data_IF_114205133137
#
_entry.id   IF_114205133137
#
_cell.length_a   1.000
_cell.length_b   1.000
_cell.length_c   1.000
_cell.angle_alpha   90.00
_cell.angle_beta   90.00
_cell.angle_gamma   90.00
#
_symmetry.space_group_name_H-M   'P 1'
#
loop_
_entity.id
_entity.type
_entity.pdbx_description
1 polymer ?
#
# COMPACT_ATOMS: atom_id res chain seq x y z
N UNK A 1 35.93 -44.26 -2.50
CA UNK A 1 35.76 -45.31 -2.72
C UNK A 1 34.28 -45.37 -3.82
N UNK A 2 34.61 -44.24 -4.70
CA UNK A 2 33.55 -44.39 -5.68
C UNK A 2 34.05 -44.36 -6.91
N UNK A 3 35.22 -45.00 -7.40
CA UNK A 3 35.82 -44.81 -9.13
C UNK A 3 35.90 -46.48 -9.02
N UNK A 4 35.00 -47.51 -8.90
CA UNK A 4 34.29 -48.30 -9.72
C UNK A 4 33.39 -48.62 -9.83
N UNK A 5 32.58 -47.84 -10.18
CA UNK A 5 30.78 -47.85 -11.02
C UNK A 5 30.82 -47.49 -12.23
N UNK A 6 30.39 -48.02 -12.95
CA UNK A 6 29.97 -48.14 -14.50
C UNK A 6 29.05 -46.66 -14.13
N UNK A 7 29.10 -45.98 -15.40
CA UNK A 7 28.34 -44.91 -15.66
C UNK A 7 26.72 -44.84 -15.46
N UNK A 8 25.97 -45.41 -15.50
CA UNK A 8 24.33 -45.40 -15.69
C UNK A 8 24.50 -45.62 -14.17
N UNK A 9 25.29 -45.99 -13.19
CA UNK A 9 24.95 -46.50 -11.81
C UNK A 9 25.40 -45.22 -11.27
N UNK A 10 26.54 -44.35 -11.15
CA UNK A 10 26.94 -42.98 -11.22
C UNK A 10 25.42 -42.33 -11.48
N UNK A 11 24.63 -42.09 -12.44
CA UNK A 11 23.87 -41.60 -12.94
C UNK A 11 22.71 -41.65 -11.71
N UNK A 12 22.18 -43.14 -11.47
CA UNK A 12 21.39 -43.94 -10.94
C UNK A 12 21.57 -42.84 -9.22
N UNK A 13 22.96 -43.15 -8.65
CA UNK A 13 23.07 -42.63 -7.37
C UNK A 13 22.33 -41.16 -7.40
N UNK A 14 23.08 -40.46 -8.56
CA UNK A 14 22.86 -39.04 -8.63
C UNK A 14 21.51 -38.44 -8.70
N UNK A 15 20.46 -39.26 -9.29
CA UNK A 15 19.44 -39.36 -9.10
C UNK A 15 18.44 -39.06 -8.08
N UNK A 16 18.91 -40.72 -7.67
CA UNK A 16 18.64 -41.04 -6.29
C UNK A 16 18.75 -40.49 -5.29
N UNK A 17 19.64 -39.54 -5.01
CA UNK A 17 20.42 -38.49 -3.87
C UNK A 17 19.16 -36.96 -4.46
N UNK A 18 19.34 -37.15 -5.84
CA UNK A 18 18.43 -35.99 -5.38
C UNK A 18 17.17 -35.97 -5.74
N UNK A 19 16.81 -36.56 -6.05
CA UNK A 19 15.40 -37.17 -5.70
C UNK A 19 15.15 -37.38 -3.93
N UNK A 20 16.10 -38.01 -3.15
CA UNK A 20 16.06 -37.83 -2.02
C UNK A 20 16.31 -36.50 -1.10
N UNK A 21 16.89 -35.81 -1.65
CA UNK A 21 17.12 -34.35 -1.11
C UNK A 21 15.81 -33.55 -1.49
N UNK A 22 15.45 -33.94 -2.59
CA UNK A 22 14.14 -33.20 -3.14
C UNK A 22 12.56 -33.67 -2.12
N UNK A 23 13.15 -34.60 -1.65
CA UNK A 23 12.21 -35.52 -0.42
C UNK A 23 12.63 -35.46 0.38
N UNK A 24 13.23 -35.04 1.51
CA UNK A 24 13.79 -34.80 2.66
C UNK A 24 13.12 -32.73 2.26
N UNK A 25 13.57 -32.16 1.23
CA UNK A 25 13.23 -30.98 1.34
C UNK A 25 11.50 -30.77 1.27
N UNK A 26 10.94 -31.73 0.78
CA UNK A 26 9.33 -31.63 1.16
C UNK A 26 8.92 -32.15 2.51
N UNK A 27 9.84 -33.29 3.06
CA UNK A 27 9.46 -33.80 4.36
C UNK A 27 10.42 -33.37 5.73
N UNK A 28 11.37 -32.34 5.41
CA UNK A 28 11.74 -30.95 6.41
C UNK A 28 10.92 -29.91 6.15
N UNK A 29 9.47 -29.69 6.13
CA UNK A 29 9.05 -28.21 6.21
C UNK A 29 9.25 -27.36 7.38
N UNK A 30 9.75 -28.12 8.36
CA UNK A 30 10.54 -27.35 9.51
C UNK A 30 11.85 -27.25 9.20
N UNK A 31 12.24 -25.99 8.45
CA UNK A 31 13.59 -25.28 8.79
C UNK A 31 13.43 -23.86 8.87
N UNK A 32 13.17 -23.31 10.09
CA UNK A 32 13.74 -21.88 10.33
C UNK A 32 12.64 -20.69 10.12
N UNK A 33 11.49 -21.20 10.98
CA UNK A 33 10.54 -20.39 11.69
C UNK A 33 11.06 -19.72 13.08
N UNK A 34 12.11 -19.42 13.32
CA UNK A 34 12.53 -18.71 14.52
C UNK A 34 11.55 -17.68 14.75
N UNK A 35 10.81 -17.80 15.90
CA UNK A 35 10.04 -16.98 16.66
C UNK A 35 10.29 -15.74 16.35
N UNK A 36 9.10 -14.60 15.54
CA UNK A 36 8.57 -13.92 16.36
C UNK A 36 7.43 -13.94 15.12
N UNK A 37 5.96 -14.84 15.57
CA UNK A 37 4.46 -14.67 15.36
C UNK A 37 4.27 -13.32 15.31
N UNK A 38 3.80 -12.85 14.03
CA UNK A 38 3.08 -11.41 14.43
C UNK A 38 1.77 -11.56 15.08
N UNK A 39 1.42 -10.63 16.46
CA UNK A 39 0.54 -10.66 16.71
C UNK A 39 -0.92 -10.53 16.72
N UNK A 40 -2.37 -11.07 16.77
CA UNK A 40 -2.95 -11.33 16.11
C UNK A 40 -4.23 -9.85 16.21
N UNK A 41 -3.50 -8.81 16.98
CA UNK A 41 -3.95 -7.30 16.47
C UNK A 41 -2.94 -6.74 15.45
N UNK A 42 -1.51 -6.81 15.34
CA UNK A 42 -1.01 -6.56 14.57
C UNK A 42 -1.38 -7.16 13.18
N UNK A 43 -2.11 -8.76 12.98
CA UNK A 43 -2.55 -9.25 11.54
C UNK A 43 -4.07 -8.07 11.05
N UNK A 44 -4.55 -7.95 12.13
CA UNK A 44 -5.92 -7.31 12.27
C UNK A 44 -5.29 -5.61 11.18
N UNK A 45 -4.33 -5.19 11.93
CA UNK A 45 -4.13 -4.01 11.62
C UNK A 45 -3.56 -3.96 10.52
N UNK A 46 -2.94 -4.69 9.69
CA UNK A 46 -2.84 -4.85 8.30
C UNK A 46 -3.42 -5.48 7.20
N UNK A 47 -4.40 -5.92 7.88
CA UNK A 47 -5.73 -6.28 6.64
C UNK A 47 -6.49 -5.02 6.69
N UNK A 48 -6.56 -4.41 8.09
CA UNK A 48 -7.41 -2.73 7.81
C UNK A 48 -7.17 -2.05 7.20
N UNK A 49 -5.54 -1.58 6.93
CA UNK A 49 -4.37 -0.99 5.83
C UNK A 49 -4.77 -1.68 4.78
N UNK A 50 -4.79 -2.28 3.94
CA UNK A 50 -5.17 -2.54 2.82
C UNK A 50 -6.72 -2.72 2.34
N UNK A 51 -8.06 -2.12 3.41
CA UNK A 51 -9.14 -2.02 3.11
C UNK A 51 -8.99 -0.52 2.80
N UNK A 52 -8.27 0.22 3.29
CA UNK A 52 -7.88 1.63 3.21
C UNK A 52 -7.33 2.72 2.47
N UNK A 53 -6.47 1.50 1.20
CA UNK A 53 -5.66 2.00 0.57
C UNK A 53 -6.72 2.33 -1.23
N UNK A 54 -7.80 1.98 -1.30
CA UNK A 54 -8.80 2.73 -2.11
C UNK A 54 -9.10 3.92 -1.98
N UNK A 55 -9.10 4.69 -1.11
CA UNK A 55 -9.20 5.70 -0.34
C UNK A 55 -8.16 6.71 -0.84
N UNK A 56 -7.28 6.54 -0.63
CA UNK A 56 -5.75 6.80 -1.12
C UNK A 56 -5.63 7.06 -2.73
N UNK A 57 -6.10 5.83 -3.69
CA UNK A 57 -6.13 5.89 -5.06
C UNK A 57 -7.18 6.80 -5.79
N UNK A 58 -8.15 6.95 -4.61
CA UNK A 58 -9.22 7.79 -5.05
C UNK A 58 -8.94 9.33 -4.38
N UNK A 59 -8.08 9.30 -3.45
CA UNK A 59 -7.37 10.92 -3.08
C UNK A 59 -6.33 11.34 -4.26
N UNK A 60 -6.10 10.65 -4.37
CA UNK A 60 -4.91 11.16 -5.86
C UNK A 60 -4.76 10.95 -6.96
N UNK A 61 -6.30 10.42 -7.49
CA UNK A 61 -6.34 10.11 -8.46
C UNK A 61 -7.13 11.61 -9.46
N UNK A 62 -5.92 12.02 -10.85
CA UNK A 62 -6.54 13.13 -11.49
C UNK A 62 -8.07 11.88 -12.53
N UNK A 63 -9.13 13.99 -12.67
CA UNK A 63 -9.90 13.35 -13.62
C UNK A 63 -9.94 12.85 -14.95
N UNK A 64 -10.50 12.11 -15.35
CA UNK A 64 -11.99 11.92 -15.60
C UNK A 64 -13.31 11.99 -14.49
N UNK A 65 -14.28 12.70 -14.41
CA UNK A 65 -15.13 12.38 -13.46
C UNK A 65 -15.99 11.14 -13.24
N UNK A 66 -16.25 10.42 -14.64
CA UNK A 66 -16.53 9.04 -14.75
C UNK A 66 -15.31 8.22 -13.92
N UNK A 67 -14.43 8.26 -13.38
CA UNK A 67 -13.41 7.02 -12.91
C UNK A 67 -13.62 7.62 -11.62
N UNK A 68 -13.56 9.11 -11.02
CA UNK A 68 -13.97 8.87 -9.69
C UNK A 68 -14.94 8.61 -9.07
N UNK A 69 -15.77 8.61 -9.19
CA UNK A 69 -17.17 8.05 -9.10
C UNK A 69 -17.15 6.34 -9.05
N UNK A 70 -16.46 5.78 -9.83
CA UNK A 70 -16.06 4.15 -9.86
C UNK A 70 -15.20 4.23 -8.63
N UNK A 71 -14.27 4.70 -8.56
CA UNK A 71 -13.37 4.89 -7.46
C UNK A 71 -13.94 5.38 -6.12
N UNK A 72 -14.77 5.99 -5.80
CA UNK A 72 -15.46 6.64 -4.59
C UNK A 72 -16.47 5.39 -4.32
N UNK A 73 -17.43 5.21 -5.05
CA UNK A 73 -17.74 4.00 -4.53
C UNK A 73 -17.13 2.77 -3.72
N UNK A 74 -15.76 2.31 -4.73
CA UNK A 74 -14.67 1.40 -4.06
C UNK A 74 -14.31 1.65 -2.79
N UNK A 75 -14.20 2.75 -2.28
CA UNK A 75 -12.99 3.44 -1.54
C UNK A 75 -14.56 3.62 -0.42
N UNK A 76 -15.99 3.96 -0.47
CA UNK A 76 -16.59 3.80 0.25
C UNK A 76 -16.86 2.30 0.88
N UNK A 77 -17.14 1.34 0.06
CA UNK A 77 -17.49 0.34 0.51
C UNK A 77 -16.42 -0.17 0.96
N UNK A 78 -15.14 -0.51 0.56
CA UNK A 78 -14.13 -1.03 1.11
C UNK A 78 -13.61 -0.32 2.63
N UNK A 79 -13.62 1.05 2.94
CA UNK A 79 -14.04 1.55 3.98
C UNK A 79 -15.08 1.01 5.07
N UNK A 80 -15.84 0.91 4.88
CA UNK A 80 -17.37 0.26 5.38
C UNK A 80 -17.19 -1.29 5.99
N UNK A 81 -16.41 -2.20 4.90
CA UNK A 81 -16.01 -3.37 5.70
C UNK A 81 -15.00 -3.16 6.42
N UNK A 82 -13.93 -2.66 6.16
CA UNK A 82 -13.07 -2.18 7.21
C UNK A 82 -13.02 -2.05 8.72
N UNK A 83 -14.01 -1.06 8.92
CA UNK A 83 -14.83 -0.47 9.65
C UNK A 83 -15.59 -1.20 10.88
N UNK A 84 -16.64 -2.23 10.05
CA UNK A 84 -17.39 -3.19 10.53
C UNK A 84 -16.52 -4.23 11.33
N UNK A 85 -15.27 -4.89 10.62
CA UNK A 85 -14.66 -5.64 10.76
C UNK A 85 -13.73 -5.23 11.86
N UNK A 86 -12.76 -3.90 12.24
CA UNK A 86 -11.59 -3.64 12.32
C UNK A 86 -12.01 -2.71 13.68
N UNK A 87 -12.88 -1.99 13.81
CA UNK A 87 -13.11 -0.76 14.39
C UNK A 87 -13.66 -1.32 15.96
N UNK A 88 -14.05 -1.86 16.35
CA UNK A 88 -13.71 -2.44 17.59
C UNK A 88 -12.72 -3.21 17.94
N UNK A 89 -12.52 -3.90 17.16
CA UNK A 89 -10.65 -4.34 17.98
C UNK A 89 -9.78 -3.71 18.48
N UNK A 90 -9.83 -2.09 17.24
CA UNK A 90 -8.43 -1.48 17.10
C UNK A 90 -8.75 -0.29 17.29
N UNK A 91 -10.18 0.23 18.71
CA UNK A 91 -10.73 1.43 18.78
C UNK A 91 -10.79 2.40 17.92
N UNK A 92 -10.57 2.41 16.57
CA UNK A 92 -10.60 3.36 15.23
C UNK A 92 -12.04 3.90 14.61
N UNK A 93 -13.10 3.49 15.56
CA UNK A 93 -14.21 3.89 14.84
C UNK A 93 -14.66 5.70 15.11
N UNK A 94 -13.83 6.65 15.86
CA UNK A 94 -14.03 7.83 15.71
C UNK A 94 -13.41 8.30 14.53
N UNK A 95 -11.62 8.01 14.22
CA UNK A 95 -11.32 8.48 12.83
C UNK A 95 -11.71 7.90 11.86
N UNK A 96 -12.16 6.28 11.96
CA UNK A 96 -12.77 6.07 10.38
C UNK A 96 -13.77 6.59 9.70
N UNK A 97 -15.05 6.70 11.07
CA UNK A 97 -16.11 7.81 11.26
C UNK A 97 -16.17 8.92 10.49
N UNK A 98 -15.13 9.87 10.93
CA UNK A 98 -14.67 11.08 10.52
C UNK A 98 -14.21 11.30 8.74
N UNK A 99 -13.54 10.06 8.44
CA UNK A 99 -12.98 9.61 6.96
C UNK A 99 -14.37 9.26 6.27
N UNK A 100 -15.73 8.90 6.89
CA UNK A 100 -16.58 8.23 6.08
C UNK A 100 -17.59 9.38 5.80
N UNK A 101 -17.82 10.20 6.98
CA UNK A 101 -18.51 11.44 6.78
C UNK A 101 -17.56 12.43 5.63
N UNK A 102 -16.22 12.72 5.69
CA UNK A 102 -16.13 12.92 4.47
C UNK A 102 -16.24 12.60 2.93
N UNK A 103 -15.90 11.14 2.97
CA UNK A 103 -16.15 10.92 1.59
C UNK A 103 -18.16 10.57 0.93
N UNK A 104 -18.41 11.23 2.62
CA UNK A 104 -19.83 11.34 2.11
C UNK A 104 -20.30 12.01 1.27
N UNK A 105 -19.65 13.44 1.61
CA UNK A 105 -19.90 14.75 1.08
C UNK A 105 -19.27 14.84 -0.16
N UNK A 106 -18.17 14.29 -0.18
CA UNK A 106 -17.75 14.15 -1.68
C UNK A 106 -17.82 14.65 -3.08
N UNK A 107 -19.23 13.92 -3.68
CA UNK A 107 -20.35 14.11 -5.11
C UNK A 107 -20.59 15.59 -5.02
N UNK A 108 -20.77 16.26 -3.49
CA UNK A 108 -21.20 17.28 -3.79
C UNK A 108 -20.33 18.50 -3.43
N UNK A 109 -19.21 18.14 -3.54
CA UNK A 109 -17.66 18.77 -3.49
C UNK A 109 -17.78 19.73 -4.90
N UNK A 110 -18.34 20.87 -5.20
CA UNK A 110 -17.98 21.68 -6.72
C UNK A 110 -16.73 21.52 -6.72
N UNK A 111 -16.12 21.53 -8.07
CA UNK A 111 -14.65 21.87 -8.63
C UNK A 111 -13.69 22.36 -7.74
N UNK A 112 -14.70 23.61 -6.91
CA UNK A 112 -13.35 24.92 -6.57
C UNK A 112 -13.35 24.19 -5.25
N UNK A 113 -13.62 23.40 -4.77
CA UNK A 113 -13.55 22.57 -3.30
C UNK A 113 -12.89 21.70 -3.04
N UNK A 114 -13.00 20.98 -4.34
CA UNK A 114 -12.50 19.43 -4.54
C UNK A 114 -11.07 19.68 -3.98
N UNK A 115 -10.24 20.53 -4.37
CA UNK A 115 -8.81 19.96 -3.62
C UNK A 115 -8.93 20.37 -2.15
N UNK A 116 -9.87 21.23 -1.12
CA UNK A 116 -9.84 21.19 -0.09
C UNK A 116 -10.45 19.64 0.17
N UNK A 117 -11.12 19.07 -0.02
CA UNK A 117 -11.80 18.16 0.23
C UNK A 117 -10.80 17.15 0.11
N UNK A 118 -9.81 17.32 -1.26
CA UNK A 118 -9.34 15.70 -1.54
C UNK A 118 -7.88 15.80 0.09
N UNK A 119 -7.42 17.24 -0.02
CA UNK A 119 -6.12 17.50 1.02
C UNK A 119 -6.91 16.95 2.28
N UNK A 120 -8.39 16.96 3.12
CA UNK A 120 -9.05 16.63 4.04
C UNK A 120 -8.79 15.21 4.46
N UNK A 121 -9.39 14.85 3.36
CA UNK A 121 -9.67 13.45 3.12
C UNK A 121 -7.90 12.50 3.36
N UNK A 122 -6.72 13.16 2.24
CA UNK A 122 -5.76 12.73 3.11
C UNK A 122 -5.38 12.67 4.37
N UNK A 123 -5.58 14.01 5.13
CA UNK A 123 -5.07 14.21 6.51
C UNK A 123 -5.94 12.97 7.00
N UNK A 124 -7.32 13.24 7.22
CA UNK A 124 -8.07 11.92 7.47
C UNK A 124 -7.31 10.47 7.40
N UNK A 125 -7.38 10.29 6.42
CA UNK A 125 -6.79 8.93 6.16
C UNK A 125 -5.31 8.56 6.73
N UNK A 126 -4.53 9.41 6.79
CA UNK A 126 -3.34 9.44 7.52
C UNK A 126 -3.55 9.41 8.95
N UNK A 127 -4.41 10.19 9.83
CA UNK A 127 -4.91 10.36 10.82
C UNK A 127 -5.47 8.48 11.66
N UNK A 128 -6.14 8.02 10.46
CA UNK A 128 -6.55 6.49 10.73
C UNK A 128 -5.67 5.57 10.70
N UNK A 129 -4.78 5.68 9.93
CA UNK A 129 -3.16 4.81 10.00
C UNK A 129 -2.51 4.81 10.97
N UNK A 130 -2.37 6.42 11.24
CA UNK A 130 -1.60 6.44 12.26
C UNK A 130 -1.95 5.70 13.83
N UNK A 131 -3.42 5.93 14.17
CA UNK A 131 -4.41 5.18 15.17
C UNK A 131 -4.12 3.76 14.94
N UNK A 132 -4.80 3.17 13.86
CA UNK A 132 -4.19 1.50 13.42
C UNK A 132 -3.30 0.88 13.90
N UNK A 133 -1.55 1.86 13.48
CA UNK A 133 -0.62 1.63 13.77
C UNK A 133 -0.02 1.65 15.56
N UNK A 134 -0.89 2.70 15.93
CA UNK A 134 -0.76 2.47 17.51
C UNK A 134 -1.44 1.74 18.19
N UNK A 135 -2.72 1.08 17.72
CA UNK A 135 -3.71 0.14 17.87
C UNK A 135 -3.10 -0.94 18.37
N UNK A 136 -2.81 -1.46 16.88
CA UNK A 136 -1.97 -2.81 16.23
C UNK A 136 -1.15 -3.32 16.37
N UNK A 137 0.07 -2.50 17.48
CA UNK A 137 1.33 -2.62 17.97
C UNK A 137 2.14 -3.19 16.84
N UNK A 138 1.63 -2.44 15.64
CA UNK A 138 2.74 -2.35 14.61
C UNK A 138 3.99 -2.06 14.50
N UNK A 139 4.08 -0.82 14.99
CA UNK A 139 5.66 0.01 15.59
C UNK A 139 6.78 -0.66 16.16
N UNK A 140 6.02 -1.59 17.66
CA UNK A 140 6.95 -2.20 18.28
C UNK A 140 7.56 -3.37 18.01
N UNK A 141 7.11 -3.89 16.57
CA UNK A 141 7.39 -5.53 16.14
C UNK A 141 9.23 -4.90 15.41
N UNK A 142 10.07 -6.15 15.66
CA UNK A 142 11.27 -6.29 15.37
C UNK A 142 11.42 -6.88 14.04
N UNK A 143 10.91 -7.10 13.18
CA UNK A 143 10.61 -7.92 12.24
C UNK A 143 10.32 -7.04 10.80
N UNK A 144 10.37 -6.14 11.03
CA UNK A 144 9.84 -4.79 10.58
C UNK A 144 10.50 -4.34 9.11
N UNK A 145 12.64 -5.28 9.05
CA UNK A 145 13.41 -4.70 8.31
C UNK A 145 12.83 -5.21 6.87
N UNK A 146 12.27 -6.51 6.76
CA UNK A 146 12.21 -6.83 5.55
C UNK A 146 10.89 -6.67 4.81
N UNK A 147 9.72 -5.82 6.04
CA UNK A 147 8.45 -4.73 5.73
C UNK A 147 8.70 -3.22 5.65
N UNK A 148 10.14 -2.96 6.00
CA UNK A 148 10.53 -0.98 5.86
C UNK A 148 11.05 -1.06 4.12
N UNK A 149 11.37 -2.45 3.49
CA UNK A 149 11.35 -1.94 1.59
C UNK A 149 10.01 -1.42 1.37
N UNK A 150 9.04 -1.71 2.00
CA UNK A 150 7.73 -1.30 1.99
C UNK A 150 7.25 0.63 2.92
N UNK A 151 7.85 1.13 3.16
CA UNK A 151 8.08 2.09 4.03
C UNK A 151 8.50 3.09 2.87
N UNK A 152 10.26 2.53 2.41
CA UNK A 152 10.40 3.02 0.81
C UNK A 152 9.18 3.60 -0.30
N UNK A 153 8.63 2.20 -0.17
CA UNK A 153 7.52 2.17 -1.35
C UNK A 153 6.03 3.12 -0.51
N UNK A 154 5.66 3.38 0.89
CA UNK A 154 4.48 3.46 1.45
C UNK A 154 4.53 5.12 1.60
N UNK A 155 5.42 5.22 2.36
CA UNK A 155 5.90 6.72 3.02
C UNK A 155 6.80 7.56 1.99
N UNK A 156 8.17 7.18 1.19
CA UNK A 156 8.87 7.79 0.48
C UNK A 156 8.60 8.30 -1.16
N UNK A 157 7.98 7.26 -1.37
CA UNK A 157 7.49 7.18 -2.72
C UNK A 157 6.47 7.74 -3.59
N UNK A 158 5.38 8.18 -2.60
CA UNK A 158 4.36 8.83 -2.80
C UNK A 158 5.02 10.83 -2.40
N UNK A 159 5.91 10.64 -1.70
CA UNK A 159 6.59 12.55 -1.65
C UNK A 159 7.01 12.56 -2.74
N UNK A 160 7.92 11.52 -3.44
CA UNK A 160 8.93 11.40 -4.39
C UNK A 160 8.01 11.66 -5.40
N UNK A 161 6.69 11.54 -5.89
CA UNK A 161 6.01 11.22 -6.90
C UNK A 161 5.06 12.69 -6.72
N UNK A 162 4.78 13.07 -5.45
CA UNK A 162 3.96 14.45 -5.00
C UNK A 162 5.53 15.69 -5.79
N UNK A 163 6.36 15.34 -5.55
CA UNK A 163 7.81 16.56 -5.79
C UNK A 163 8.00 16.25 -7.30
N UNK A 164 7.71 15.25 -8.20
CA UNK A 164 7.41 14.47 -9.39
C UNK A 164 6.94 15.74 -10.39
N UNK A 165 5.46 15.56 -10.22
CA UNK A 165 4.32 16.04 -10.34
C UNK A 165 4.23 17.85 -10.29
N UNK A 166 4.59 18.24 -9.13
CA UNK A 166 5.16 19.67 -8.49
C UNK A 166 5.71 20.57 -10.00
N UNK A 167 6.76 19.59 -10.14
CA UNK A 167 8.21 20.45 -10.87
C UNK A 167 7.83 20.21 -12.84
N UNK A 168 6.99 18.83 -12.44
CA UNK A 168 6.11 18.73 -14.39
C UNK A 168 5.17 19.61 -14.54
N UNK A 169 4.14 20.55 -13.44
CA UNK A 169 3.63 21.51 -13.76
C UNK A 169 4.26 22.90 -14.02
N UNK A 170 5.48 23.05 -13.20
CA UNK A 170 6.21 24.14 -13.49
C UNK A 170 6.80 24.14 -14.64
N UNK A 171 7.22 23.32 -14.96
CA UNK A 171 7.99 23.04 -16.43
C UNK A 171 7.06 23.11 -17.87
N UNK A 172 5.72 22.44 -17.36
CA UNK A 172 4.57 23.30 -18.44
C UNK A 172 3.90 25.10 -18.08
N UNK A 173 3.92 25.28 -17.16
CA UNK A 173 3.84 26.77 -16.94
C UNK A 173 4.47 27.49 -17.43
N UNK A 174 6.05 27.19 -17.23
CA UNK A 174 7.44 27.72 -18.26
C UNK A 174 7.04 27.83 -19.50
N UNK A 175 6.61 26.28 -19.83
CA UNK A 175 6.28 26.28 -21.74
C UNK A 175 5.48 27.07 -22.09
N UNK A 176 4.10 27.29 -21.54
CA UNK A 176 3.38 28.40 -21.88
C UNK A 176 3.34 30.07 -21.89
N UNK A 177 4.48 30.13 -20.76
CA UNK A 177 5.14 31.59 -20.47
C UNK A 177 5.57 31.74 -21.97
N UNK A 178 6.69 30.79 -22.43
CA UNK A 178 7.63 30.69 -23.59
C UNK A 178 6.72 30.30 -24.82
N UNK A 179 5.64 30.02 -24.76
CA UNK A 179 4.71 29.88 -25.90
C UNK A 179 3.85 31.21 -25.99
N UNK A 180 3.83 31.90 -25.04
CA UNK A 180 2.81 33.26 -25.38
C UNK A 180 3.75 33.99 -26.39
N UNK A 181 3.00 34.38 -27.52
CA UNK A 181 3.42 35.48 -28.34
C UNK A 181 4.27 36.36 -27.85
N UNK A 182 5.59 36.61 -27.98
CA UNK A 182 6.59 37.76 -27.54
C UNK A 182 5.89 38.61 -28.27
N UNK A 183 4.67 39.31 -28.23
CA UNK A 183 4.21 40.70 -29.13
C UNK A 183 4.34 41.51 -27.96
N UNK A 184 5.53 41.94 -27.52
CA UNK A 184 5.75 43.58 -27.36
C UNK A 184 5.98 44.66 -28.33
N UNK A 185 4.50 45.16 -29.24
CA UNK A 185 4.60 45.92 -30.18
C UNK A 185 4.61 46.89 -29.19
N UNK A 186 5.77 47.39 -29.83
CA UNK A 186 5.97 49.19 -29.25
C UNK A 186 4.79 50.22 -29.96
#
# INVERSE_FOLDING_TARGET
>A
MLDRLSIPHKLYCFCALSCAARRRRLASGDECAGQHSIQPEGKNGVDYLKNIWPVIDLATAQPPAARSSSLLTKAVEALEEGRTQYDGMLASGTQSKALADLLARWPQAMERNSRMQQNEAIAATITLIARVGDTSNLILDPDLDSYYTMDMVIAKLPTLVAALVSLNQSYRDYEKIQAAPTGWHC
#
